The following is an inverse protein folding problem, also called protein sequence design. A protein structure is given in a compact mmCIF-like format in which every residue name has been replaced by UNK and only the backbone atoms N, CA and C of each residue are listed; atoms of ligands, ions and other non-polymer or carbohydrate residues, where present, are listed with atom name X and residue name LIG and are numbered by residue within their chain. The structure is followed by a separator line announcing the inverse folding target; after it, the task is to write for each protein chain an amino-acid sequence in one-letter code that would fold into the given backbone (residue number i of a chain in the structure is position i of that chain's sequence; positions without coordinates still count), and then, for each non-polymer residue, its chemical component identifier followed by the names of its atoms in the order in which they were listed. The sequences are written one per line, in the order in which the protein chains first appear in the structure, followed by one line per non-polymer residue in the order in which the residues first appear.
data_IF_833282505728
#
_entry.id   IF_833282505728
#
_cell.length_a   1.000
_cell.length_b   1.000
_cell.length_c   1.000
_cell.angle_alpha   90.00
_cell.angle_beta   90.00
_cell.angle_gamma   90.00
#
_symmetry.space_group_name_H-M   'P 1'
#
loop_
_entity.id
_entity.type
_entity.pdbx_description
1 polymer ?
#
# COMPACT_ATOMS: atom_id res chain seq x y z
N UNK A 1 -59.94 11.22 -7.74
CA UNK A 1 -59.55 11.50 -7.14
C UNK A 1 -58.02 10.21 -6.33
N UNK A 2 -56.91 11.09 -6.97
CA UNK A 2 -55.85 11.81 -6.02
C UNK A 2 -55.14 10.84 -5.55
N UNK A 3 -53.97 10.42 -6.71
CA UNK A 3 -52.79 11.12 -6.63
C UNK A 3 -51.53 10.56 -5.68
N UNK A 4 -50.29 9.93 -6.76
CA UNK A 4 -48.95 9.68 -6.11
C UNK A 4 -48.03 8.55 -5.22
N UNK A 5 -47.04 8.33 -5.53
CA UNK A 5 -46.00 7.94 -5.01
C UNK A 5 -45.37 8.45 -3.53
N UNK A 6 -45.26 7.73 -2.89
CA UNK A 6 -44.17 7.78 -2.13
C UNK A 6 -43.33 6.73 -1.64
N UNK A 7 -42.38 6.13 -2.09
CA UNK A 7 -41.09 5.31 -1.74
C UNK A 7 -40.59 5.83 -0.42
N UNK A 8 -40.78 4.92 0.42
CA UNK A 8 -39.74 5.46 1.31
C UNK A 8 -38.70 4.74 1.69
N UNK A 9 -37.62 5.46 1.45
CA UNK A 9 -36.31 5.17 2.31
C UNK A 9 -35.89 5.19 3.50
N UNK A 10 -35.76 3.97 3.99
CA UNK A 10 -35.73 3.76 5.08
C UNK A 10 -34.00 3.79 5.41
N UNK A 11 -33.43 5.16 5.64
CA UNK A 11 -32.02 5.88 5.86
C UNK A 11 -32.12 5.37 7.43
N UNK A 12 -31.41 4.20 8.09
CA UNK A 12 -30.80 3.93 8.76
C UNK A 12 -29.65 4.52 9.23
N UNK A 13 -29.57 5.97 10.31
CA UNK A 13 -28.78 6.73 10.30
C UNK A 13 -28.11 5.62 11.74
N UNK A 14 -27.17 5.45 11.50
CA UNK A 14 -26.14 4.93 12.87
C UNK A 14 -25.75 6.34 13.30
N UNK A 15 -26.54 6.53 14.40
CA UNK A 15 -25.56 7.47 15.87
C UNK A 15 -24.38 6.56 16.09
N UNK A 16 -23.29 7.02 15.95
CA UNK A 16 -21.66 6.94 16.05
C UNK A 16 -21.95 8.11 17.37
N UNK A 17 -21.97 8.22 18.60
CA UNK A 17 -21.56 9.24 19.47
C UNK A 17 -19.89 9.15 19.85
N UNK A 18 -19.38 10.37 19.27
CA UNK A 18 -17.98 10.81 19.03
C UNK A 18 -18.02 11.28 20.90
N UNK A 19 -17.18 10.79 21.48
CA UNK A 19 -16.36 10.90 22.66
C UNK A 19 -15.38 12.02 21.95
N UNK A 20 -14.79 12.83 21.87
CA UNK A 20 -14.17 13.39 21.64
C UNK A 20 -12.10 13.27 21.24
N UNK A 21 -12.34 13.38 19.87
CA UNK A 21 -11.11 13.34 19.49
C UNK A 21 -11.29 14.35 18.69
N UNK A 22 -11.05 15.72 18.18
CA UNK A 22 -11.27 16.25 17.05
C UNK A 22 -10.17 16.30 16.41
N UNK A 23 -10.55 15.58 14.82
CA UNK A 23 -9.45 14.96 14.11
C UNK A 23 -9.63 16.50 13.35
N UNK A 24 -8.59 17.29 13.36
CA UNK A 24 -8.49 18.05 12.72
C UNK A 24 -7.94 17.62 11.02
N UNK A 25 -9.12 17.48 10.11
CA UNK A 25 -9.38 17.24 9.08
C UNK A 25 -8.57 18.29 7.89
N UNK A 26 -6.88 18.39 7.58
CA UNK A 26 -6.18 19.05 7.07
C UNK A 26 -6.81 18.48 5.83
N UNK A 27 -7.27 19.99 5.46
CA UNK A 27 -7.44 19.98 4.01
C UNK A 27 -7.14 19.95 3.03
N UNK A 28 -6.18 18.67 2.32
CA UNK A 28 -5.46 18.38 1.39
C UNK A 28 -5.28 19.34 0.05
N UNK A 29 -4.17 19.50 0.05
CA UNK A 29 -4.05 20.62 -1.02
C UNK A 29 -4.02 19.97 -2.23
N UNK A 30 -4.31 20.46 -3.46
CA UNK A 30 -4.71 20.50 -4.70
C UNK A 30 -2.83 20.16 -5.72
N UNK A 31 -2.25 19.46 -4.88
CA UNK A 31 -0.85 19.29 -5.23
C UNK A 31 -0.72 18.23 -5.77
N UNK A 32 0.08 17.89 -6.82
CA UNK A 32 0.44 16.73 -8.01
C UNK A 32 1.47 16.42 -7.40
N UNK A 33 2.27 17.28 -6.40
CA UNK A 33 3.59 16.67 -6.24
C UNK A 33 4.08 16.12 -5.08
N UNK A 34 3.94 14.54 -5.56
CA UNK A 34 4.32 13.41 -4.55
C UNK A 34 5.27 13.14 -3.26
N UNK A 35 6.29 14.13 -4.05
CA UNK A 35 7.48 13.81 -3.23
C UNK A 35 7.16 15.19 -1.89
N UNK A 36 6.70 16.19 -1.91
CA UNK A 36 6.62 16.96 -1.46
C UNK A 36 5.26 16.86 0.00
N UNK A 37 4.47 15.95 -0.86
CA UNK A 37 3.41 15.37 0.37
C UNK A 37 4.43 13.70 1.15
N UNK A 38 5.38 13.34 1.08
CA UNK A 38 5.91 12.30 1.67
C UNK A 38 6.49 12.96 2.78
N UNK A 39 7.42 14.04 2.51
CA UNK A 39 8.39 14.91 3.18
C UNK A 39 7.50 15.25 4.56
N UNK A 40 6.33 16.22 3.97
CA UNK A 40 5.42 16.60 5.39
C UNK A 40 4.46 15.43 6.37
N UNK A 41 4.39 14.36 5.89
CA UNK A 41 4.36 13.07 6.83
C UNK A 41 5.83 12.83 8.12
N UNK A 42 6.61 12.48 7.33
CA UNK A 42 7.65 12.37 8.02
C UNK A 42 8.44 13.18 8.83
N UNK A 43 8.16 14.78 8.79
CA UNK A 43 8.29 15.57 9.79
C UNK A 43 7.72 15.46 10.58
N UNK A 44 6.57 14.98 10.84
CA UNK A 44 5.49 15.31 11.95
C UNK A 44 5.88 13.99 13.40
N UNK A 45 6.45 13.26 13.08
CA UNK A 45 6.40 11.91 13.98
C UNK A 45 8.63 12.54 14.91
N UNK A 46 9.11 13.53 13.84
CA UNK A 46 10.50 13.38 14.79
C UNK A 46 10.17 14.14 15.99
N UNK A 47 8.92 14.65 16.85
CA UNK A 47 9.19 14.72 18.33
C UNK A 47 9.33 14.36 19.40
N UNK A 48 9.50 13.30 19.38
CA UNK A 48 9.69 12.58 20.94
C UNK A 48 11.10 12.07 21.41
N UNK A 49 11.66 12.37 22.06
CA UNK A 49 12.69 11.44 22.42
C UNK A 49 14.46 12.11 21.97
N UNK A 50 14.84 13.28 22.87
CA UNK A 50 16.31 13.32 23.09
C UNK A 50 16.79 12.49 24.31
N UNK A 51 17.50 11.24 24.08
CA UNK A 51 18.76 11.43 24.46
C UNK A 51 20.08 10.45 23.98
N UNK A 52 20.80 10.88 23.57
CA UNK A 52 22.30 10.66 24.16
C UNK A 52 22.77 8.83 23.90
N UNK A 53 23.83 8.45 22.37
CA UNK A 53 24.97 8.26 23.23
C UNK A 53 25.35 7.10 22.37
N UNK A 54 26.59 7.47 21.75
CA UNK A 54 27.91 6.47 21.19
C UNK A 54 28.15 5.66 20.69
N UNK A 55 28.61 5.28 19.04
CA UNK A 55 29.98 4.79 18.55
C UNK A 55 30.17 3.49 17.89
N UNK A 56 30.64 3.74 16.88
CA UNK A 56 31.77 2.46 16.26
C UNK A 56 30.75 1.11 15.56
N UNK A 57 30.73 1.01 14.86
CA UNK A 57 32.00 1.18 13.95
C UNK A 57 32.55 -0.55 13.19
N UNK A 58 31.89 -1.19 11.83
CA UNK A 58 32.73 -1.94 11.31
C UNK A 58 32.12 -3.34 10.63
N UNK A 59 32.79 -3.25 9.61
CA UNK A 59 32.82 -4.81 8.66
C UNK A 59 32.01 -5.67 8.30
N UNK A 60 32.21 -6.05 6.59
CA UNK A 60 31.28 -6.86 5.82
C UNK A 60 31.36 -8.15 5.91
N UNK A 61 30.91 -9.06 5.14
CA UNK A 61 31.31 -9.96 4.06
C UNK A 61 30.11 -11.19 3.55
N UNK A 62 29.97 -11.65 2.44
CA UNK A 62 28.92 -12.20 2.14
C UNK A 62 29.58 -13.77 1.62
N UNK A 63 29.18 -14.18 1.09
CA UNK A 63 29.35 -15.95 1.02
C UNK A 63 28.42 -16.87 0.40
N UNK A 64 27.37 -17.39 0.20
CA UNK A 64 26.92 -18.64 -0.82
C UNK A 64 26.43 -19.39 -0.17
N UNK A 65 25.05 -20.21 -0.79
CA UNK A 65 24.42 -19.99 -2.17
C UNK A 65 23.82 -21.39 -2.31
N UNK A 66 23.05 -21.51 -3.18
CA UNK A 66 22.32 -22.49 -4.14
C UNK A 66 20.84 -22.84 -4.07
N UNK A 67 20.02 -22.36 -4.94
CA UNK A 67 19.25 -23.80 -5.50
C UNK A 67 17.54 -23.81 -5.59
N UNK A 68 16.95 -23.09 -6.48
CA UNK A 68 16.17 -22.39 -7.04
C UNK A 68 15.61 -21.98 -8.14
N UNK A 69 14.83 -22.58 -8.79
CA UNK A 69 14.26 -22.64 -10.16
C UNK A 69 14.30 -20.80 -10.95
N UNK A 70 14.90 -20.38 -11.17
CA UNK A 70 15.22 -19.18 -12.27
C UNK A 70 13.84 -18.17 -12.19
N UNK A 71 13.44 -17.63 -11.60
CA UNK A 71 12.57 -16.40 -12.44
C UNK A 71 13.37 -15.24 -12.48
N UNK A 72 13.06 -14.79 -13.36
CA UNK A 72 14.24 -13.42 -14.39
C UNK A 72 13.58 -12.69 -12.99
N UNK A 73 14.36 -11.90 -12.44
CA UNK A 73 13.66 -10.24 -11.95
C UNK A 73 14.14 -9.20 -12.80
N UNK A 74 13.14 -8.38 -13.01
CA UNK A 74 13.48 -7.47 -13.69
C UNK A 74 14.13 -6.28 -12.61
N UNK A 75 15.57 -6.62 -12.95
CA UNK A 75 16.81 -6.32 -12.40
C UNK A 75 16.52 -4.99 -11.58
N UNK A 76 16.77 -4.56 -10.51
CA UNK A 76 16.59 -4.09 -9.13
C UNK A 76 17.78 -3.06 -9.89
N UNK A 77 17.59 -1.54 -9.99
CA UNK A 77 18.28 -0.65 -10.11
C UNK A 77 18.92 -0.17 -9.06
N UNK A 78 20.08 -0.15 -8.96
CA UNK A 78 20.97 0.07 -7.95
C UNK A 78 20.86 2.08 -8.15
N UNK A 79 20.02 2.55 -7.79
CA UNK A 79 19.81 4.09 -7.92
C UNK A 79 21.25 5.15 -6.50
N UNK A 80 22.61 4.75 -7.05
CA UNK A 80 23.13 5.83 -6.21
C UNK A 80 22.85 7.19 -6.00
N UNK A 81 22.74 7.22 -5.12
CA UNK A 81 22.53 8.96 -5.16
C UNK A 81 23.76 9.62 -5.75
N UNK A 82 23.42 10.31 -7.19
CA UNK A 82 24.30 11.40 -7.68
C UNK A 82 24.03 12.50 -7.06
N UNK A 83 25.08 13.22 -6.12
CA UNK A 83 25.07 14.56 -5.77
C UNK A 83 24.79 15.43 -6.91
N UNK A 84 23.70 15.61 -7.48
CA UNK A 84 23.12 16.63 -8.66
C UNK A 84 22.24 16.30 -9.26
N UNK A 85 20.89 16.26 -8.78
CA UNK A 85 19.91 16.38 -8.80
C UNK A 85 18.46 16.38 -8.75
N UNK A 86 18.11 17.09 -9.57
CA UNK A 86 16.66 18.22 -9.58
C UNK A 86 15.70 17.23 -9.22
N UNK A 87 15.18 17.55 -7.90
CA UNK A 87 14.17 16.62 -7.05
C UNK A 87 12.79 16.41 -8.22
N UNK A 88 12.80 14.45 -8.76
CA UNK A 88 12.27 14.23 -9.93
C UNK A 88 10.76 14.33 -9.05
N UNK A 89 9.69 15.16 -9.48
CA UNK A 89 8.45 15.32 -9.40
C UNK A 89 7.82 14.09 -10.11
N UNK A 90 7.92 12.88 -9.13
CA UNK A 90 6.80 12.06 -9.70
C UNK A 90 5.65 12.56 -9.41
N UNK A 91 4.85 12.21 -11.02
CA UNK A 91 3.45 12.33 -10.62
C UNK A 91 2.61 11.25 -10.95
N UNK A 92 1.43 11.54 -10.98
CA UNK A 92 0.57 10.67 -10.37
C UNK A 92 -0.47 10.20 -11.98
N UNK A 93 -0.33 9.23 -12.84
CA UNK A 93 -1.51 8.97 -13.69
C UNK A 93 -2.57 10.00 -13.29
N UNK A 94 -3.18 9.99 -14.63
CA UNK A 94 -4.68 10.21 -14.39
C UNK A 94 -5.28 9.53 -14.04
N UNK A 95 -6.24 9.55 -12.91
CA UNK A 95 -7.38 8.54 -12.42
C UNK A 95 -6.64 8.10 -11.13
N UNK A 96 -5.89 8.64 -10.59
CA UNK A 96 -4.98 7.55 -9.50
C UNK A 96 -5.23 8.97 -8.53
N UNK A 97 -5.06 8.29 -7.29
CA UNK A 97 -4.66 8.61 -5.84
C UNK A 97 -4.04 7.59 -4.82
N UNK A 98 -3.59 8.29 -4.53
CA UNK A 98 -2.50 7.50 -2.65
C UNK A 98 -3.25 7.71 -1.65
N UNK A 99 -3.23 6.20 -0.91
CA UNK A 99 -4.34 6.14 0.06
C UNK A 99 -3.09 6.36 1.30
N UNK A 100 -3.80 6.44 2.87
CA UNK A 100 -2.70 6.53 4.08
C UNK A 100 -1.76 5.20 3.96
N UNK A 101 -0.74 5.40 4.80
CA UNK A 101 0.43 5.20 5.03
C UNK A 101 0.10 3.89 6.25
N UNK A 102 0.16 2.88 6.59
CA UNK A 102 0.57 1.74 7.47
C UNK A 102 1.57 0.83 7.36
N UNK A 103 2.11 1.51 8.73
CA UNK A 103 3.59 0.65 8.68
C UNK A 103 4.63 1.55 9.62
N UNK A 104 6.02 1.29 9.39
CA UNK A 104 6.88 2.19 9.61
C UNK A 104 7.94 2.83 8.93
N UNK A 105 9.12 3.98 9.28
CA UNK A 105 9.65 4.41 8.30
C UNK A 105 11.37 3.60 7.70
N UNK A 106 11.32 2.53 8.00
CA UNK A 106 12.61 1.34 7.89
C UNK A 106 12.11 1.06 6.30
N UNK A 107 13.20 -0.08 5.87
CA UNK A 107 13.23 -0.27 4.61
C UNK A 107 13.39 0.34 3.62
N UNK A 108 13.69 0.01 2.43
CA UNK A 108 14.07 0.72 1.19
C UNK A 108 13.00 1.69 0.39
N UNK A 109 12.45 2.78 -0.09
CA UNK A 109 11.25 3.04 -0.69
C UNK A 109 10.95 2.16 -1.74
N UNK A 110 9.68 2.12 -2.10
CA UNK A 110 9.21 1.73 -3.55
C UNK A 110 8.40 2.30 -3.70
N UNK A 111 7.30 2.30 -4.76
CA UNK A 111 6.59 2.73 -5.65
C UNK A 111 5.80 2.07 -6.98
N UNK A 112 4.87 1.37 -7.17
CA UNK A 112 4.35 1.37 -8.67
C UNK A 112 3.61 2.50 -9.70
N UNK A 113 3.86 3.98 -8.80
CA UNK A 113 3.54 4.96 -9.91
C UNK A 113 3.47 4.42 -11.31
N UNK A 114 4.77 4.11 -11.56
CA UNK A 114 5.26 4.36 -13.43
C UNK A 114 4.27 3.12 -14.31
N UNK A 115 3.90 2.09 -13.46
CA UNK A 115 3.49 0.85 -13.74
C UNK A 115 1.92 0.87 -13.80
N UNK A 116 1.07 2.24 -13.21
CA UNK A 116 -0.13 1.93 -13.20
C UNK A 116 -0.72 2.45 -14.32
N UNK A 117 -1.71 2.22 -14.50
CA UNK A 117 -2.64 3.42 -15.10
C UNK A 117 -4.37 3.08 -15.10
N UNK A 118 -5.01 4.56 -15.11
CA UNK A 118 -6.52 3.89 -15.09
C UNK A 118 -6.99 3.34 -16.38
N UNK A 119 -8.12 2.33 -15.62
CA UNK A 119 -9.09 1.33 -16.73
C UNK A 119 -7.97 0.02 -16.62
N UNK A 120 -6.68 0.15 -15.93
CA UNK A 120 -6.19 -1.46 -15.60
C UNK A 120 -6.94 -2.59 -14.89
N UNK A 121 -6.88 -3.81 -15.54
CA UNK A 121 -7.41 -4.76 -14.14
C UNK A 121 -6.55 -5.62 -13.76
N UNK A 122 -6.97 -5.90 -12.27
CA UNK A 122 -6.20 -6.85 -11.36
C UNK A 122 -6.46 -8.52 -11.68
N UNK A 123 -5.76 -8.62 -11.70
CA UNK A 123 -6.09 -10.18 -12.21
C UNK A 123 -5.89 -11.34 -10.64
N UNK A 124 -4.92 -10.74 -10.26
CA UNK A 124 -4.98 -12.03 -9.19
C UNK A 124 -4.04 -10.55 -7.66
N UNK A 125 -4.61 -11.03 -6.14
CA UNK A 125 -3.25 -10.36 -5.22
C UNK A 125 -2.64 -11.92 -4.58
N UNK A 126 -1.78 -11.47 -3.85
CA UNK A 126 -1.50 -12.61 -3.16
C UNK A 126 -0.36 -11.69 -2.36
N UNK A 127 -0.02 -12.77 -0.99
CA UNK A 127 1.02 -12.39 0.38
C UNK A 127 1.71 -13.78 0.52
N UNK A 128 3.17 -12.50 0.99
CA UNK A 128 3.87 -13.65 2.05
C UNK A 128 3.79 -13.34 3.30
N UNK A 129 3.30 -14.08 4.24
CA UNK A 129 2.89 -13.75 5.48
C UNK A 129 3.82 -15.18 6.46
N UNK A 130 4.32 -14.44 7.65
CA UNK A 130 4.36 -15.34 8.99
C UNK A 130 3.66 -14.79 10.30
N UNK A 131 4.54 -14.61 10.73
CA UNK A 131 4.07 -13.80 11.91
C UNK A 131 3.73 -12.48 11.48
N UNK A 132 4.39 -12.09 10.28
CA UNK A 132 4.29 -10.44 9.76
C UNK A 132 4.00 -10.62 8.52
N UNK A 133 3.58 -9.24 7.51
CA UNK A 133 3.97 -9.46 6.43
C UNK A 133 4.99 -9.15 5.89
N UNK A 134 5.49 -10.17 4.75
CA UNK A 134 6.70 -10.32 3.95
C UNK A 134 6.65 -9.57 3.07
N UNK A 135 6.06 -10.30 1.99
CA UNK A 135 5.42 -9.14 0.84
C UNK A 135 4.22 -9.34 0.12
N UNK A 136 3.68 -8.11 -0.46
CA UNK A 136 2.81 -8.22 -1.28
C UNK A 136 3.00 -8.39 -2.94
N UNK A 137 2.01 -9.24 -3.28
CA UNK A 137 2.28 -9.10 -4.58
C UNK A 137 0.84 -9.05 -5.94
N UNK A 138 1.04 -8.16 -6.71
CA UNK A 138 -0.24 -7.98 -7.28
C UNK A 138 0.18 -8.20 -8.77
N UNK A 139 -0.71 -8.75 -9.37
CA UNK A 139 -0.86 -9.01 -11.04
C UNK A 139 -1.98 -8.13 -11.80
N UNK A 140 -1.11 -7.45 -12.49
CA UNK A 140 -2.11 -6.42 -13.14
C UNK A 140 -1.76 -6.16 -14.94
N UNK A 141 -3.16 -5.96 -15.78
CA UNK A 141 -2.86 -6.09 -16.70
C UNK A 141 -3.51 -4.80 -17.54
N UNK A 142 -2.39 -3.76 -17.90
CA UNK A 142 -2.25 -2.50 -18.67
C UNK A 142 -3.74 -2.24 -19.40
N UNK A 143 -4.15 -0.85 -19.98
CA UNK A 143 -5.25 -1.19 -21.21
C UNK A 143 -4.56 -1.47 -22.33
N UNK A 144 -3.14 -1.52 -22.77
CA UNK A 144 -2.88 -2.15 -23.95
C UNK A 144 -2.42 -3.63 -23.95
N UNK A 145 -3.22 -4.30 -22.73
CA UNK A 145 -3.22 -5.74 -22.72
C UNK A 145 -1.71 -6.84 -21.99
N UNK A 146 -1.07 -5.35 -21.50
CA UNK A 146 0.95 -5.99 -21.03
C UNK A 146 0.27 -6.29 -19.60
N UNK A 147 0.76 -7.81 -19.44
CA UNK A 147 0.72 -8.26 -17.95
C UNK A 147 1.55 -7.54 -17.10
N UNK A 148 1.68 -7.38 -15.80
CA UNK A 148 2.86 -7.15 -15.08
C UNK A 148 2.71 -7.43 -13.37
N UNK A 149 3.45 -8.16 -12.83
CA UNK A 149 3.29 -8.20 -11.47
C UNK A 149 4.07 -7.40 -10.85
N UNK A 150 3.26 -6.66 -9.81
CA UNK A 150 4.62 -5.97 -8.92
C UNK A 150 4.50 -6.24 -7.34
N UNK A 151 5.78 -6.61 -6.91
CA UNK A 151 6.63 -7.40 -5.89
C UNK A 151 6.86 -6.69 -4.81
N UNK A 152 6.37 -6.25 -3.82
CA UNK A 152 7.18 -5.50 -2.88
C UNK A 152 7.10 -6.16 -1.69
N UNK A 153 8.47 -6.37 -0.92
CA UNK A 153 9.08 -7.41 0.28
C UNK A 153 9.94 -8.51 0.02
N UNK A 154 10.04 -8.56 0.88
CA UNK A 154 11.18 -10.37 0.64
C UNK A 154 10.57 -11.82 0.61
N UNK A 155 11.53 -12.51 0.05
CA UNK A 155 11.16 -13.73 0.35
C UNK A 155 10.31 -14.82 1.82
N UNK A 156 10.59 -13.94 2.65
CA UNK A 156 10.12 -14.60 4.17
C UNK A 156 8.78 -14.97 4.04
N UNK A 157 8.71 -15.69 5.24
CA UNK A 157 6.88 -16.60 5.14
C UNK A 157 6.93 -17.13 4.40
N UNK A 158 5.73 -17.64 4.56
CA UNK A 158 4.74 -18.85 3.47
C UNK A 158 4.25 -18.16 2.40
N UNK A 159 3.91 -18.37 1.15
CA UNK A 159 3.61 -17.83 0.08
C UNK A 159 1.71 -17.98 0.12
N UNK A 160 1.25 -17.40 0.97
CA UNK A 160 -0.37 -17.74 0.40
C UNK A 160 -1.14 -18.52 -0.83
N UNK A 161 -1.96 -18.95 -0.87
CA UNK A 161 -2.79 -19.17 -2.42
C UNK A 161 -3.35 -18.01 -2.84
N UNK A 162 -3.13 -17.47 -3.76
CA UNK A 162 -3.30 -16.27 -4.41
C UNK A 162 -4.85 -16.32 -4.67
N UNK A 163 -4.95 -15.02 -4.50
CA UNK A 163 -6.97 -14.88 -4.82
C UNK A 163 -6.93 -14.54 -5.97
N UNK A 164 -7.23 -15.49 -7.56
CA UNK A 164 -7.89 -14.79 -8.10
C UNK A 164 -9.28 -14.13 -8.41
N UNK A 165 -9.53 -12.71 -8.92
CA UNK A 165 -10.05 -12.37 -9.09
C UNK A 165 -10.97 -12.52 -10.49
N UNK A 166 -12.15 -13.05 -10.08
CA UNK A 166 -13.68 -13.18 -11.13
C UNK A 166 -13.80 -11.87 -12.42
N UNK A 167 -14.64 -12.20 -12.94
CA UNK A 167 -14.75 -10.98 -14.19
C UNK A 167 -15.50 -10.42 -13.39
N UNK A 168 -15.52 -9.14 -13.42
CA UNK A 168 -16.36 -7.82 -12.25
C UNK A 168 -15.79 -7.89 -10.65
N UNK A 169 -14.99 -8.79 -10.83
CA UNK A 169 -14.67 -8.38 -9.26
C UNK A 169 -13.19 -7.39 -9.38
N UNK A 170 -13.34 -6.65 -8.07
CA UNK A 170 -11.91 -5.62 -8.09
C UNK A 170 -12.09 -5.37 -5.92
N UNK A 171 -10.68 -5.19 -5.74
CA UNK A 171 -10.28 -5.08 -4.68
C UNK A 171 -10.97 -3.76 -4.63
N UNK A 172 -11.59 -3.18 -3.03
CA UNK A 172 -11.88 -1.97 -2.83
C UNK A 172 -11.48 -1.65 -1.26
N UNK A 173 -11.29 -2.24 -0.69
CA UNK A 173 -10.59 -2.34 0.76
C UNK A 173 -9.05 -3.39 1.34
N UNK A 174 -8.16 -1.99 2.12
CA UNK A 174 -7.30 -2.67 2.59
C UNK A 174 -7.27 -2.69 3.94
N UNK A 175 -6.91 -3.37 4.75
CA UNK A 175 -6.57 -3.32 6.19
C UNK A 175 -5.38 -3.64 6.08
N UNK A 176 -4.59 -2.87 7.26
CA UNK A 176 -3.37 -3.37 7.27
C UNK A 176 -2.90 -2.51 9.16
N UNK A 177 -2.37 -3.66 9.35
CA UNK A 177 -2.32 -3.62 11.31
C UNK A 177 -0.59 -3.33 11.56
N UNK A 178 -0.47 -2.05 12.09
CA UNK A 178 1.13 -2.12 12.53
C UNK A 178 1.46 -2.36 13.70
N UNK A 179 2.88 -2.71 14.12
CA UNK A 179 3.19 -3.43 15.28
C UNK A 179 4.96 -3.08 15.22
N UNK A 180 5.31 -3.11 16.33
CA UNK A 180 6.47 -3.47 16.53
C UNK A 180 7.96 -4.71 17.02
N UNK A 181 8.76 -5.21 15.90
CA UNK A 181 9.48 -5.87 15.99
C UNK A 181 10.86 -5.32 15.91
N UNK A 182 11.86 -5.89 17.13
CA UNK A 182 13.05 -5.49 17.80
C UNK A 182 13.15 -3.85 17.42
N UNK A 183 12.40 -3.08 17.98
CA UNK A 183 12.21 -1.47 17.97
C UNK A 183 11.84 -1.49 16.86
N UNK A 184 11.42 -1.64 15.64
CA UNK A 184 10.94 -0.95 13.87
C UNK A 184 9.40 -1.46 13.87
N UNK A 185 8.91 -0.39 13.92
CA UNK A 185 7.89 -0.82 13.16
C UNK A 185 7.31 -1.06 12.24
N UNK A 186 6.21 -2.44 11.97
CA UNK A 186 6.49 -2.82 10.44
C UNK A 186 5.12 -3.24 10.36
N UNK A 187 4.65 -3.69 9.14
CA UNK A 187 2.98 -3.91 8.59
C UNK A 187 2.94 -5.61 9.24
N UNK A 188 2.30 -5.64 10.14
CA UNK A 188 2.16 -7.31 10.71
C UNK A 188 1.01 -7.94 10.41
N UNK A 189 0.07 -7.31 9.99
CA UNK A 189 -1.30 -8.23 9.51
C UNK A 189 -1.61 -7.15 8.32
N UNK A 190 -2.25 -7.77 7.02
CA UNK A 190 -2.33 -7.16 5.87
C UNK A 190 -3.98 -7.84 5.51
N UNK A 191 -5.13 -7.41 5.06
CA UNK A 191 -6.15 -7.71 4.23
C UNK A 191 -6.52 -7.49 3.29
N UNK A 192 -6.81 -8.03 2.13
CA UNK A 192 -7.62 -6.81 0.80
C UNK A 192 -9.06 -7.59 0.51
N UNK A 193 -10.10 -6.96 0.64
CA UNK A 193 -11.21 -7.49 0.44
C UNK A 193 -11.99 -6.76 -0.92
N UNK A 194 -12.37 -7.65 -2.05
CA UNK A 194 -13.17 -7.48 -3.00
C UNK A 194 -14.63 -7.02 -2.90
N UNK A 195 -14.65 -6.11 -3.96
CA UNK A 195 -16.51 -5.71 -4.08
C UNK A 195 -17.08 -6.91 -4.19
N UNK A 196 -16.69 -7.87 -3.77
CA UNK A 196 -17.98 -9.56 -4.06
C UNK A 196 -17.91 -10.49 -2.52
N UNK A 197 -17.13 -9.82 -1.60
CA UNK A 197 -16.70 -9.88 -0.55
C UNK A 197 -15.53 -11.41 -0.36
N UNK A 198 -15.29 -11.41 -1.25
CA UNK A 198 -14.25 -12.21 -1.55
C UNK A 198 -12.82 -11.50 -0.60
N UNK A 199 -11.86 -11.98 0.00
CA UNK A 199 -10.63 -11.80 0.80
C UNK A 199 -9.50 -12.73 0.72
N UNK A 200 -8.28 -11.94 0.75
CA UNK A 200 -6.95 -12.61 1.18
C UNK A 200 -6.15 -11.84 2.67
N UNK A 201 -5.96 -12.23 3.55
CA UNK A 201 -4.90 -12.02 4.62
C UNK A 201 -4.06 -12.56 4.92
N UNK A 202 -3.16 -12.31 5.57
CA UNK A 202 -2.45 -12.71 6.26
C UNK A 202 -1.33 -12.00 7.40
N UNK A 203 -0.54 -12.65 8.21
CA UNK A 203 0.41 -11.89 9.29
C UNK A 203 -0.46 -12.36 10.51
N UNK A 204 -0.11 -11.24 11.49
CA UNK A 204 -0.91 -11.38 12.75
C UNK A 204 -1.41 -9.94 13.43
N UNK A 205 -2.38 -10.02 13.69
CA UNK A 205 -3.49 -8.81 14.22
C UNK A 205 -2.78 -8.73 15.26
N UNK A 206 -2.74 -6.93 15.22
CA UNK A 206 -2.40 -6.19 16.18
C UNK A 206 -3.80 -4.91 16.89
N UNK A 207 -3.23 -4.06 17.48
CA UNK A 207 -4.32 -3.21 18.24
C UNK A 207 -4.19 -1.88 17.19
N UNK A 208 -3.11 -2.16 16.60
CA UNK A 208 -2.74 -0.75 15.68
C UNK A 208 -3.55 -0.58 13.99
N UNK A 209 -4.92 -0.75 14.10
CA UNK A 209 -5.78 -1.15 12.95
C UNK A 209 -5.54 0.05 12.44
N UNK A 210 -5.71 0.13 10.87
CA UNK A 210 -5.73 0.64 9.69
C UNK A 210 -6.73 0.28 8.32
N UNK A 211 -7.28 1.07 8.05
CA UNK A 211 -8.54 1.10 6.86
C UNK A 211 -8.15 1.96 5.91
N UNK A 212 -8.57 1.51 4.73
CA UNK A 212 -8.23 2.07 3.73
C UNK A 212 -9.46 1.74 2.37
N UNK A 213 -10.37 2.32 2.20
CA UNK A 213 -11.52 2.13 1.21
C UNK A 213 -11.84 3.11 -0.14
N UNK A 214 -11.58 2.14 -1.41
CA UNK A 214 -11.76 3.09 -2.52
C UNK A 214 -12.68 3.90 -2.68
N UNK A 215 -12.51 4.72 -3.61
CA UNK A 215 -13.96 6.11 -3.85
C UNK A 215 -14.75 5.16 -4.23
N UNK A 216 -15.68 5.24 -4.56
CA UNK A 216 -16.73 4.56 -5.71
C UNK A 216 -16.30 4.98 -7.48
N UNK A 217 -16.03 4.14 -8.30
CA UNK A 217 -15.34 3.48 -9.08
C UNK A 217 -13.91 3.30 -9.48
N UNK A 218 -13.40 3.47 -8.45
CA UNK A 218 -11.47 2.59 -8.37
C UNK A 218 -11.65 1.59 -7.51
N UNK A 219 -10.16 1.58 -8.05
CA UNK A 219 -10.03 -0.23 -7.55
C UNK A 219 -8.06 -0.22 -7.01
N UNK A 220 -8.23 -1.31 -5.85
CA UNK A 220 -6.24 -1.25 -5.64
C UNK A 220 -5.99 -1.19 -7.20
N UNK A 221 -4.64 -0.63 -7.29
CA UNK A 221 -3.94 -0.37 -8.95
C UNK A 221 -2.28 -0.78 -8.67
N UNK A 222 -2.05 -0.52 -7.25
CA UNK A 222 -0.52 -0.79 -7.25
C UNK A 222 -0.39 0.11 -5.52
N UNK A 223 1.42 -0.24 -5.56
CA UNK A 223 1.29 0.46 -4.00
C UNK A 223 2.29 1.49 -3.91
N UNK A 224 2.45 1.62 -3.52
CA UNK A 224 3.83 2.58 -2.16
C UNK A 224 4.02 2.36 -1.15
N UNK A 225 5.07 2.82 -0.82
CA UNK A 225 5.80 2.29 0.80
C UNK A 225 7.19 1.85 0.42
N UNK A 226 7.71 1.18 1.62
CA UNK A 226 8.91 0.71 2.07
C UNK A 226 8.84 -0.67 2.76
N UNK A 227 9.51 -1.34 1.97
CA UNK A 227 10.47 -2.92 2.36
C UNK A 227 11.81 -3.28 1.93
N UNK A 228 12.12 -4.10 2.90
CA UNK A 228 13.12 -5.26 3.06
C UNK A 228 13.53 -6.21 2.93
N UNK A 229 13.69 -7.12 3.77
CA UNK A 229 13.29 -8.30 4.13
C UNK A 229 11.66 -8.48 4.74
N UNK A 230 11.00 -7.66 4.97
CA UNK A 230 9.52 -7.59 4.90
C UNK A 230 9.08 -6.68 4.37
N UNK A 231 7.45 -6.72 4.66
CA UNK A 231 6.92 -5.33 4.75
C UNK A 231 7.02 -4.27 5.56
N UNK A 232 7.45 -3.08 5.77
CA UNK A 232 7.71 -2.05 6.42
C UNK A 232 6.70 -1.23 6.65
N UNK A 233 6.33 -0.36 5.05
CA UNK A 233 4.87 0.42 5.18
C UNK A 233 4.51 -0.05 3.96
N UNK A 234 3.14 -0.04 3.56
CA UNK A 234 2.28 0.27 2.69
C UNK A 234 0.99 1.03 2.70
N UNK A 235 0.76 1.67 1.29
CA UNK A 235 -0.27 2.36 0.92
C UNK A 235 -0.50 1.74 -0.52
N UNK A 236 -2.27 2.09 -0.14
CA UNK A 236 -2.86 1.46 -2.02
C UNK A 236 -2.58 2.73 -2.70
N UNK A 237 -2.04 2.36 -3.98
CA UNK A 237 -2.31 3.52 -5.27
C UNK A 237 -3.43 3.04 -5.44
N UNK A 238 -4.84 3.74 -5.50
CA UNK A 238 -6.27 3.80 -6.14
C UNK A 238 -6.07 3.86 -7.58
N UNK A 239 -6.50 3.22 -8.61
CA UNK A 239 -6.96 3.82 -9.89
C UNK A 239 -8.57 3.19 -10.30
N UNK A 240 -8.31 4.72 -11.14
CA UNK A 240 -10.17 4.75 -11.81
C UNK A 240 -10.04 3.39 -12.86
N UNK A 241 -11.64 2.90 -12.65
CA UNK A 241 -11.89 0.83 -13.00
C UNK A 241 -12.20 1.63 -14.68
N UNK A 242 -12.43 2.72 -14.82
CA UNK A 242 -12.16 3.35 -16.33
C UNK A 242 -11.13 4.24 -16.65
N UNK A 243 -10.74 4.05 -18.12
CA UNK A 243 -10.00 5.11 -18.60
C UNK A 243 -9.93 6.57 -18.32
N UNK A 244 -9.09 7.05 -17.62
CA UNK A 244 -8.92 8.40 -17.54
C UNK A 244 -8.28 9.16 -18.44
N UNK A 245 -8.20 10.21 -19.77
CA UNK A 245 -7.24 10.34 -19.85
C UNK A 245 -6.47 11.98 -19.76
#
# INVERSE_FOLDING_TARGET
MHVLRLMLAIVVALISINNGVAIAVKTASESNDYPTLRDSIASGEADSEERKGRGGGGGGRGGGGRGGVAYRPVAGGHGGYAEDGEDEVITLPPGTYVGPEFGGLHGDPFTDVALIKSGQKVLSINLRAGERVDAVILTIVNPSGEESTLYHGGDGGDLETPLALAEGEYITVMEAHAGTHKGRTRVKYIKFTTNKGNFIEGGTPTHKIGTDTAKEGYQLGGFDGRSGDELDLVSAIWTSIQPVG
#
